data_IF_928056092222
#
_entry.id   IF_928056092222
#
_cell.length_a   1.000
_cell.length_b   1.000
_cell.length_c   1.000
_cell.angle_alpha   90.00
_cell.angle_beta   90.00
_cell.angle_gamma   90.00
#
_symmetry.space_group_name_H-M   'P 1'
#
loop_
_entity.id
_entity.type
_entity.pdbx_description
1 polymer ?
#
# COMPACT_ATOMS: atom_id res chain seq x y z
N UNK A 1 -9.13 11.50 8.42
CA UNK A 1 -8.50 11.69 6.83
C UNK A 1 -7.55 12.64 6.79
N UNK A 2 -6.62 11.71 5.69
CA UNK A 2 -5.59 11.74 5.27
C UNK A 2 -5.30 12.38 3.89
N UNK A 3 -5.92 13.50 3.72
CA UNK A 3 -5.56 14.04 2.69
C UNK A 3 -4.55 14.47 0.97
N UNK A 4 -3.66 14.49 1.33
CA UNK A 4 -2.32 14.08 0.46
C UNK A 4 -0.99 13.17 0.91
N UNK A 5 -0.40 12.71 -0.21
CA UNK A 5 0.90 11.56 0.24
C UNK A 5 1.93 12.46 0.29
N UNK A 6 2.51 12.98 0.95
CA UNK A 6 3.90 13.13 1.07
C UNK A 6 4.85 13.26 -0.11
N UNK A 7 5.60 14.64 -1.08
CA UNK A 7 5.40 14.63 -2.32
C UNK A 7 6.71 13.73 -2.81
N UNK A 8 7.83 13.64 -2.47
CA UNK A 8 8.95 13.28 -2.75
C UNK A 8 9.63 14.29 -3.31
N UNK A 9 10.49 13.88 -4.14
CA UNK A 9 11.15 14.39 -5.25
C UNK A 9 11.51 14.35 -6.62
N UNK A 10 10.54 13.43 -6.99
CA UNK A 10 10.00 12.97 -8.54
C UNK A 10 11.24 11.93 -9.02
N UNK A 11 11.88 11.07 -8.23
CA UNK A 11 12.90 9.85 -8.50
C UNK A 11 11.59 8.91 -8.72
N UNK A 12 10.68 8.73 -8.04
CA UNK A 12 9.77 7.93 -8.17
C UNK A 12 10.49 6.00 -7.83
N UNK A 13 10.98 6.19 -6.39
CA UNK A 13 11.98 5.32 -6.25
C UNK A 13 11.02 4.08 -5.80
N UNK A 14 11.70 3.03 -5.44
CA UNK A 14 11.27 1.81 -4.51
C UNK A 14 11.27 2.47 -3.40
N UNK A 15 12.70 2.38 -2.61
CA UNK A 15 12.41 3.12 -1.07
C UNK A 15 11.66 3.96 -0.74
N UNK A 16 11.18 4.93 -1.48
CA UNK A 16 10.35 5.92 -1.68
C UNK A 16 8.70 5.36 -1.53
N UNK A 17 8.57 4.21 -2.46
CA UNK A 17 7.05 3.43 -2.54
C UNK A 17 7.46 2.85 -1.21
N UNK A 18 7.81 2.42 -0.23
CA UNK A 18 8.40 1.53 0.52
C UNK A 18 7.65 2.27 1.83
N UNK A 19 8.21 3.73 2.27
CA UNK A 19 8.01 5.12 3.03
C UNK A 19 6.60 5.32 2.90
N UNK A 20 5.75 5.26 1.51
CA UNK A 20 4.45 5.36 1.32
C UNK A 20 3.46 4.57 1.88
N UNK A 21 3.97 3.01 1.57
CA UNK A 21 3.60 2.02 2.33
C UNK A 21 2.94 2.14 3.68
N UNK A 22 4.22 2.49 4.69
CA UNK A 22 4.46 2.67 5.84
C UNK A 22 3.44 3.86 6.26
N UNK A 23 3.40 4.96 5.91
CA UNK A 23 2.53 5.79 5.85
C UNK A 23 0.91 5.34 5.52
N UNK A 24 0.71 4.73 4.76
CA UNK A 24 -0.85 4.34 4.51
C UNK A 24 -1.23 3.68 5.47
N UNK A 25 -0.30 2.57 6.01
CA UNK A 25 -0.09 1.31 6.88
C UNK A 25 -0.65 1.92 8.41
N UNK A 26 0.09 3.53 8.64
CA UNK A 26 0.16 4.35 9.96
C UNK A 26 -0.99 4.92 9.87
N UNK A 27 -1.54 5.46 8.71
CA UNK A 27 -2.84 6.35 9.08
C UNK A 27 -4.39 5.59 9.26
N UNK A 28 -4.05 4.71 8.27
CA UNK A 28 -5.49 3.61 8.15
C UNK A 28 -5.39 2.87 9.64
N UNK A 29 -4.56 2.31 10.36
CA UNK A 29 -4.40 1.34 11.11
C UNK A 29 -4.64 2.32 12.48
N UNK A 30 -4.44 3.88 12.24
CA UNK A 30 -4.64 5.19 13.79
C UNK A 30 -5.92 5.82 13.24
N UNK A 31 -6.88 5.59 12.85
CA UNK A 31 -8.10 5.98 12.71
C UNK A 31 -8.68 6.86 11.30
N UNK A 32 -7.98 7.33 10.40
CA UNK A 32 -8.08 7.38 9.01
C UNK A 32 -8.57 6.35 8.46
N UNK A 33 -9.96 7.22 8.12
CA UNK A 33 -11.07 6.48 6.93
C UNK A 33 -10.86 6.77 5.75
N UNK A 34 -10.06 7.31 5.34
CA UNK A 34 -9.63 7.44 4.05
C UNK A 34 -7.82 7.93 3.83
N UNK A 35 -7.35 7.51 2.47
CA UNK A 35 -6.09 7.87 2.47
C UNK A 35 -6.08 8.44 0.88
N UNK A 36 -5.54 9.75 0.69
CA UNK A 36 -5.67 10.26 -0.73
C UNK A 36 -4.26 10.51 -1.27
N UNK A 37 -4.49 10.53 -2.58
CA UNK A 37 -2.77 10.78 -3.06
C UNK A 37 -3.15 11.56 -4.04
N UNK A 38 -1.74 12.96 -4.14
CA UNK A 38 -2.03 14.04 -4.80
C UNK A 38 -2.25 14.01 -6.44
N UNK A 39 -0.73 14.32 -6.86
CA UNK A 39 -0.32 13.78 -8.12
C UNK A 39 -0.49 12.86 -8.81
N UNK A 40 -1.40 12.37 -9.42
CA UNK A 40 -1.17 10.86 -9.74
C UNK A 40 -0.75 10.36 -11.16
N UNK A 41 -1.10 11.38 -11.87
CA UNK A 41 -0.22 11.39 -13.43
C UNK A 41 0.36 12.92 -13.48
N UNK A 42 1.49 12.73 -14.08
CA UNK A 42 2.68 13.82 -14.36
C UNK A 42 3.40 13.30 -15.94
N UNK A 43 3.34 14.52 -16.74
CA UNK A 43 4.50 14.75 -17.74
C UNK A 43 5.57 15.40 -17.15
N UNK A 44 7.09 14.67 -16.99
CA UNK A 44 8.14 14.94 -15.74
C UNK A 44 7.36 14.77 -14.73
N UNK A 45 8.32 15.57 -13.49
CA UNK A 45 8.17 15.30 -12.18
C UNK A 45 8.06 16.63 -11.28
N UNK A 46 7.83 17.70 -12.27
CA UNK A 46 7.47 19.13 -11.43
C UNK A 46 5.87 18.77 -11.14
N UNK A 47 5.16 19.41 -10.50
CA UNK A 47 3.93 19.78 -10.05
C UNK A 47 3.36 21.53 -10.78
N UNK A 48 2.08 21.59 -10.68
CA UNK A 48 1.89 22.49 -11.09
C UNK A 48 1.86 23.81 -10.44
N UNK A 49 2.62 23.94 -8.92
CA UNK A 49 3.15 24.39 -8.67
C UNK A 49 4.53 24.98 -8.22
N UNK A 50 5.40 23.72 -9.13
CA UNK A 50 6.81 24.51 -9.33
C UNK A 50 7.80 23.47 -8.40
N UNK A 51 7.20 22.36 -7.92
CA UNK A 51 8.30 21.54 -7.28
C UNK A 51 8.30 20.52 -7.69
N UNK A 52 9.58 19.29 -7.17
CA UNK A 52 9.54 17.92 -7.78
C UNK A 52 8.54 16.99 -6.87
N UNK A 53 7.59 16.51 -7.46
CA UNK A 53 7.04 15.14 -6.41
C UNK A 53 7.28 14.02 -7.78
N UNK A 54 6.79 12.66 -6.22
CA UNK A 54 6.32 12.05 -7.14
C UNK A 54 4.92 11.28 -7.81
N UNK A 55 4.51 10.64 -8.97
CA UNK A 55 3.33 10.19 -9.04
C UNK A 55 3.05 8.63 -8.85
N UNK A 56 2.07 8.49 -9.13
CA UNK A 56 1.53 6.99 -9.64
C UNK A 56 1.82 6.80 -10.90
N UNK A 57 1.57 7.46 -12.09
CA UNK A 57 1.76 7.58 -13.26
C UNK A 57 3.23 8.30 -14.58
N UNK A 58 4.14 8.22 -14.54
CA UNK A 58 4.81 9.06 -15.67
C UNK A 58 4.27 9.09 -17.08
N UNK A 59 3.89 10.12 -17.31
CA UNK A 59 3.81 9.97 -19.08
C UNK A 59 4.70 10.76 -19.93
N UNK A 60 5.40 9.98 -21.68
CA UNK A 60 5.94 10.51 -21.98
C UNK A 60 4.89 11.17 -23.38
N UNK A 61 4.76 12.16 -23.39
CA UNK A 61 3.76 12.88 -24.20
C UNK A 61 3.87 12.82 -25.97
N UNK A 62 5.06 12.95 -25.80
CA UNK A 62 5.68 12.60 -27.35
C UNK A 62 5.72 11.27 -27.67
N UNK A 63 5.83 10.44 -27.07
CA UNK A 63 5.99 8.91 -27.22
C UNK A 63 4.55 8.47 -27.31
N UNK A 64 3.61 9.16 -26.46
CA UNK A 64 2.46 8.26 -25.86
C UNK A 64 2.74 7.40 -25.18
N UNK A 65 3.43 6.89 -24.20
CA UNK A 65 3.19 5.91 -23.41
C UNK A 65 3.01 6.60 -22.13
N UNK A 66 3.29 5.38 -21.02
CA UNK A 66 3.04 5.84 -19.78
C UNK A 66 3.95 4.83 -18.82
N UNK A 67 4.43 4.97 -17.91
CA UNK A 67 5.01 4.29 -17.12
C UNK A 67 4.37 4.00 -15.54
N UNK A 68 3.88 2.94 -14.83
CA UNK A 68 3.53 2.71 -13.66
C UNK A 68 4.65 2.69 -12.56
N UNK A 69 4.62 3.86 -11.89
CA UNK A 69 5.82 3.64 -10.76
C UNK A 69 5.50 2.89 -9.65
N UNK A 70 6.66 2.72 -8.99
CA UNK A 70 6.41 1.79 -7.78
C UNK A 70 5.08 2.04 -6.76
N UNK A 71 4.85 3.60 -6.41
CA UNK A 71 3.87 4.23 -5.45
C UNK A 71 2.39 3.33 -6.04
N UNK A 72 2.31 3.88 -7.32
CA UNK A 72 1.20 3.34 -8.05
C UNK A 72 0.95 1.39 -7.65
N UNK A 73 1.80 1.05 -7.50
CA UNK A 73 1.36 -0.60 -6.60
C UNK A 73 0.87 -0.60 -5.33
N UNK A 74 1.67 0.38 -4.44
CA UNK A 74 1.76 0.42 -2.53
C UNK A 74 -0.15 1.10 -3.38
N UNK A 75 -0.48 2.19 -3.87
CA UNK A 75 -2.08 2.49 -3.45
C UNK A 75 -3.11 1.35 -4.14
N UNK A 76 -2.74 0.35 -5.02
CA UNK A 76 -3.27 -0.21 -5.68
C UNK A 76 -3.59 -1.80 -4.46
N UNK A 77 -2.46 -2.35 -3.50
CA UNK A 77 -2.67 -3.29 -2.68
C UNK A 77 -3.54 -3.29 -1.33
N UNK A 78 -3.47 -1.75 -1.40
CA UNK A 78 -5.42 -1.10 -0.56
C UNK A 78 -6.49 -0.70 -1.18
N UNK A 79 -6.39 -0.03 -2.46
CA UNK A 79 -7.64 0.17 -3.17
C UNK A 79 -8.15 -0.86 -4.01
N UNK A 80 -7.28 -1.75 -4.80
CA UNK A 80 -8.46 -2.55 -5.00
C UNK A 80 -8.77 -3.89 -4.60
N UNK A 81 -8.29 -4.13 -2.55
CA UNK A 81 -9.11 -5.22 -2.58
C UNK A 81 -9.33 -4.42 -1.04
N UNK A 82 -9.66 -3.34 -1.00
CA UNK A 82 -9.87 -3.07 0.37
C UNK A 82 -11.16 -2.50 -0.32
N UNK A 83 -13.01 -2.17 0.02
CA UNK A 83 -13.57 -2.33 -0.23
C UNK A 83 -14.22 -0.92 0.53
N UNK A 84 -14.96 0.39 0.19
CA UNK A 84 -15.91 0.81 0.65
C UNK A 84 -16.79 0.56 1.75
N UNK A 85 -16.40 0.95 3.55
CA UNK A 85 -16.81 0.35 4.20
C UNK A 85 -16.04 -0.96 5.05
N UNK A 86 -15.28 -1.28 4.63
CA UNK A 86 -14.28 -2.12 5.32
C UNK A 86 -14.17 -1.35 6.63
N UNK A 87 -14.25 -3.02 7.99
CA UNK A 87 -13.46 -1.99 8.88
C UNK A 87 -11.95 -2.61 9.10
N UNK A 88 -11.02 -1.89 9.62
CA UNK A 88 -9.89 -2.03 10.36
C UNK A 88 -10.18 -3.00 11.39
N UNK A 89 -9.14 -3.82 11.68
CA UNK A 89 -8.53 -4.93 12.46
C UNK A 89 -7.94 -4.69 13.05
N UNK A 90 -7.43 -5.06 14.49
CA UNK A 90 -6.77 -5.18 15.22
C UNK A 90 -5.66 -6.18 14.94
N UNK A 91 -4.15 -5.79 14.73
CA UNK A 91 -3.70 -7.19 14.57
C UNK A 91 -1.87 -6.61 15.53
N UNK A 92 -2.11 -7.93 15.88
CA UNK A 92 -0.64 -8.58 16.79
C UNK A 92 0.27 -9.05 16.15
N UNK A 93 1.53 -9.27 16.85
CA UNK A 93 2.67 -9.92 17.25
C UNK A 93 4.15 -9.28 15.65
N UNK A 94 4.76 -9.94 15.45
CA UNK A 94 5.96 -9.76 14.70
C UNK A 94 5.82 -8.76 13.78
N UNK A 95 4.60 -8.33 12.72
CA UNK A 95 4.17 -8.11 11.89
C UNK A 95 3.31 -6.89 11.66
N UNK A 96 3.07 -6.50 12.99
CA UNK A 96 1.82 -5.72 13.42
C UNK A 96 2.34 -3.94 13.00
N UNK A 97 3.51 -3.76 12.90
CA UNK A 97 4.11 -2.15 12.30
C UNK A 97 4.38 -2.24 10.83
N UNK A 98 4.20 -3.71 10.34
CA UNK A 98 4.48 -3.87 8.74
C UNK A 98 3.13 -4.60 7.97
N UNK A 99 1.98 -4.35 8.62
CA UNK A 99 0.85 -5.13 7.71
C UNK A 99 -0.24 -4.39 8.85
N UNK A 100 -1.90 -4.60 8.07
CA UNK A 100 -2.35 -4.17 8.42
C UNK A 100 -3.78 -5.59 7.85
N UNK A 101 -4.83 -5.28 8.57
CA UNK A 101 -6.22 -6.40 8.10
C UNK A 101 -7.17 -5.40 8.17
N UNK A 102 -8.36 -6.10 7.24
CA UNK A 102 -8.89 -5.27 6.92
C UNK A 102 -10.54 -6.50 6.73
N UNK A 103 -11.71 -6.59 7.17
CA UNK A 103 -12.76 -7.06 7.40
C UNK A 103 -13.92 -6.53 5.89
N UNK A 104 -13.88 -6.21 5.05
CA UNK A 104 -14.81 -5.97 3.61
C UNK A 104 -16.28 -6.33 4.03
N UNK A 105 -17.65 -5.56 3.57
CA UNK A 105 -18.94 -5.56 4.30
C UNK A 105 -19.65 -7.03 3.69
N UNK A 106 -18.93 -7.62 2.67
CA UNK A 106 -18.88 -8.94 2.26
C UNK A 106 -18.40 -10.11 3.04
N UNK A 107 -17.55 -9.71 4.29
CA UNK A 107 -17.16 -10.91 4.84
C UNK A 107 -15.78 -10.96 4.13
N UNK A 108 -15.09 -11.06 3.67
CA UNK A 108 -14.04 -11.24 2.58
C UNK A 108 -12.59 -10.16 3.76
N UNK A 109 -11.85 -11.06 4.19
CA UNK A 109 -10.74 -10.46 4.78
C UNK A 109 -9.34 -10.19 4.12
N UNK A 110 -8.90 -9.21 4.11
CA UNK A 110 -8.03 -8.64 3.41
C UNK A 110 -6.65 -8.50 4.31
N UNK A 111 -5.64 -8.62 4.04
CA UNK A 111 -4.34 -9.08 4.76
C UNK A 111 -3.37 -8.22 3.97
N UNK A 112 -3.01 -6.99 4.21
CA UNK A 112 -2.07 -6.13 3.35
C UNK A 112 -0.41 -6.20 4.13
N UNK A 113 0.13 -6.65 3.49
CA UNK A 113 1.51 -6.96 4.53
C UNK A 113 3.13 -6.25 3.38
N UNK A 114 4.06 -5.90 4.00
CA UNK A 114 5.03 -5.50 3.75
C UNK A 114 6.22 -6.02 4.03
N UNK A 115 7.38 -6.58 3.19
CA UNK A 115 8.93 -7.09 3.54
C UNK A 115 9.59 -5.98 3.01
N UNK A 116 9.86 -5.21 4.08
CA UNK A 116 10.82 -4.28 3.81
C UNK A 116 12.76 -4.75 3.41
N UNK A 117 13.07 -6.11 3.90
CA UNK A 117 14.22 -6.53 4.04
C UNK A 117 15.00 -6.77 2.70
N UNK A 118 15.88 -7.01 2.51
CA UNK A 118 16.69 -7.62 1.30
C UNK A 118 17.04 -9.40 1.21
N UNK A 119 15.58 -9.80 2.16
CA UNK A 119 15.93 -11.15 2.47
C UNK A 119 14.40 -11.64 2.33
N UNK A 120 14.24 -12.99 1.82
CA UNK A 120 12.76 -13.79 2.36
C UNK A 120 12.75 -13.49 3.55
N UNK A 121 11.47 -13.27 4.05
CA UNK A 121 10.70 -13.43 5.25
C UNK A 121 9.51 -14.08 4.88
N UNK A 122 9.64 -14.97 5.85
CA UNK A 122 8.51 -16.13 6.43
C UNK A 122 6.99 -15.20 7.20
N UNK A 123 6.08 -15.44 6.75
CA UNK A 123 4.59 -14.82 6.97
C UNK A 123 3.45 -15.68 7.28
N UNK A 124 3.28 -15.75 8.53
CA UNK A 124 2.17 -16.71 9.37
C UNK A 124 1.14 -15.80 9.64
N UNK A 125 -0.33 -16.09 9.22
CA UNK A 125 -1.49 -15.45 9.55
C UNK A 125 -2.55 -16.29 10.21
N UNK A 126 -2.93 -15.76 11.31
CA UNK A 126 -4.08 -16.67 12.20
C UNK A 126 -5.14 -15.26 12.48
N UNK A 127 -6.65 -16.24 12.05
CA UNK A 127 -7.37 -15.24 12.84
C UNK A 127 -7.88 -16.28 13.71
N UNK A 128 -7.77 -15.68 15.16
CA UNK A 128 -8.33 -16.84 15.79
C UNK A 128 -9.35 -16.89 16.35
N UNK A 129 -10.79 -15.93 15.74
CA UNK A 129 -12.20 -16.56 15.98
C UNK A 129 -12.80 -17.69 14.77
N UNK A 130 -11.37 -17.59 13.40
CA UNK A 130 -11.33 -18.40 11.95
C UNK A 130 -10.52 -19.34 11.89
N UNK A 131 -10.27 -20.14 12.71
CA UNK A 131 -8.85 -20.90 12.54
C UNK A 131 -8.72 -21.48 11.06
N UNK A 132 -10.00 -21.46 10.27
CA UNK A 132 -9.69 -22.35 8.97
C UNK A 132 -8.91 -20.98 7.74
N UNK A 133 -9.06 -19.93 8.13
CA UNK A 133 -8.63 -18.86 7.79
C UNK A 133 -7.31 -18.47 7.91
N UNK A 134 -6.33 -19.22 8.60
CA UNK A 134 -4.32 -19.83 8.93
C UNK A 134 -4.17 -20.19 7.74
N UNK A 135 -2.90 -19.14 7.29
CA UNK A 135 -2.11 -19.77 6.45
C UNK A 135 -0.28 -19.22 6.45
N UNK A 136 0.28 -19.95 5.74
CA UNK A 136 1.56 -19.27 5.45
C UNK A 136 2.11 -18.76 4.25
N UNK A 137 2.91 -18.08 4.02
CA UNK A 137 3.57 -17.29 3.01
C UNK A 137 5.12 -17.12 3.36
N UNK A 138 5.74 -17.12 1.95
CA UNK A 138 7.12 -17.13 1.88
C UNK A 138 7.05 -15.31 1.61
N UNK A 139 7.37 -13.94 1.95
CA UNK A 139 7.49 -12.64 1.37
C UNK A 139 8.97 -12.82 0.88
N UNK A 140 9.05 -12.63 -0.75
CA UNK A 140 10.34 -11.80 -1.26
C UNK A 140 10.80 -11.14 -0.90
N UNK A 141 11.92 -10.65 -0.69
CA UNK A 141 12.38 -9.42 -0.05
C UNK A 141 12.30 -8.03 -1.06
N UNK A 142 12.09 -6.55 -0.59
CA UNK A 142 11.70 -5.30 -0.74
C UNK A 142 10.28 -5.85 -1.25
N UNK A 143 9.17 -5.84 -1.10
CA UNK A 143 7.84 -6.63 -1.57
C UNK A 143 6.88 -5.99 -0.52
N UNK A 144 5.84 -6.18 -1.24
CA UNK A 144 4.32 -5.73 -0.66
C UNK A 144 3.63 -7.00 -1.08
N UNK A 145 2.26 -7.44 -0.11
CA UNK A 145 1.80 -8.23 -0.54
C UNK A 145 0.67 -8.36 -0.13
N UNK A 146 -0.63 -8.75 -1.09
CA UNK A 146 -1.98 -8.71 -0.27
C UNK A 146 -2.50 -10.05 -0.41
N UNK A 147 -2.89 -10.55 0.81
CA UNK A 147 -4.29 -11.81 0.50
C UNK A 147 -5.22 -11.42 0.74
N UNK A 148 -5.86 -12.08 0.52
CA UNK A 148 -8.01 -12.15 0.79
C UNK A 148 -8.12 -13.92 0.65
N UNK A 149 -8.71 -13.61 2.18
CA UNK A 149 -9.25 -15.12 2.52
C UNK A 149 -10.84 -14.58 2.55
N UNK A 150 -11.42 -15.85 2.28
CA UNK A 150 -13.25 -16.13 2.35
C UNK A 150 -13.59 -16.68 3.88
#
# INVERSE_FOLDING_TARGET
>A
MQTESECGMGDNSWQYAEYIFHLVNHYLTHGAIAYTYWNMVLAGTESTWGWHQNSLFSVDTEAKTFTRNPEYYVMRHYSHFIKPGARVLDVEGRFSSMASAYENPDGTLVVVVQNALDRELEFSFSDPDHAGRAFTATLAPRSFSTFTLD
#
